data_IF_973248857513
#
_entry.id   IF_973248857513
#
_cell.length_a   1.000
_cell.length_b   1.000
_cell.length_c   1.000
_cell.angle_alpha   90.00
_cell.angle_beta   90.00
_cell.angle_gamma   90.00
#
_symmetry.space_group_name_H-M   'P 1'
#
loop_
_entity.id
_entity.type
_entity.pdbx_description
1 polymer ?
#
# COMPACT_ATOMS: atom_id res chain seq x y z
N UNK A 1 2.28 0.23 -7.49
CA UNK A 1 2.27 -1.25 -8.04
C UNK A 1 3.13 -2.08 -8.25
N UNK A 2 3.06 -3.94 -7.85
CA UNK A 2 3.62 -5.15 -7.62
C UNK A 2 3.89 -5.11 -9.04
N UNK A 3 5.29 -5.52 -9.27
CA UNK A 3 5.99 -6.07 -10.39
C UNK A 3 6.44 -7.73 -9.96
N UNK A 4 6.09 -8.72 -11.14
CA UNK A 4 6.73 -10.07 -10.65
C UNK A 4 7.97 -10.17 -11.30
N UNK A 5 8.62 -11.28 -11.36
CA UNK A 5 9.87 -11.61 -11.82
C UNK A 5 9.80 -11.75 -13.28
N UNK A 6 8.71 -11.81 -13.86
CA UNK A 6 9.01 -11.40 -15.52
C UNK A 6 7.98 -9.51 -16.46
N UNK A 7 8.18 -8.98 -14.91
CA UNK A 7 8.36 -7.81 -15.38
C UNK A 7 6.96 -7.18 -15.36
N UNK A 8 5.55 -8.29 -14.87
CA UNK A 8 4.20 -8.22 -15.40
C UNK A 8 3.50 -7.25 -13.95
N UNK A 9 2.68 -6.37 -14.02
CA UNK A 9 1.76 -6.01 -12.80
C UNK A 9 0.85 -7.27 -12.10
N UNK A 10 0.94 -7.16 -11.04
CA UNK A 10 -0.32 -7.92 -10.63
C UNK A 10 -0.72 -7.78 -8.90
N UNK A 11 -1.91 -8.04 -8.99
CA UNK A 11 -2.63 -7.31 -7.67
C UNK A 11 -2.51 -8.31 -6.79
N UNK A 12 -1.61 -7.91 -5.59
CA UNK A 12 -1.19 -8.38 -4.59
C UNK A 12 -1.97 -8.42 -3.12
N UNK A 13 -2.77 -7.63 -3.08
CA UNK A 13 -3.52 -7.25 -2.00
C UNK A 13 -4.93 -6.30 -2.38
N UNK A 14 -6.00 -6.78 -1.45
CA UNK A 14 -7.31 -5.92 -1.94
C UNK A 14 -8.58 -5.42 -1.03
N UNK A 15 -8.89 -4.26 -0.36
CA UNK A 15 -9.59 -4.26 0.83
C UNK A 15 -11.13 -3.45 0.12
N UNK A 16 -12.06 -3.50 0.60
CA UNK A 16 -13.45 -3.64 0.28
C UNK A 16 -13.79 -2.48 1.99
N UNK A 17 -14.13 -1.52 1.23
CA UNK A 17 -14.51 -0.43 2.48
C UNK A 17 -15.40 0.68 1.78
N UNK A 18 -16.01 1.08 3.10
CA UNK A 18 -16.74 2.43 2.11
C UNK A 18 -16.73 3.56 2.07
N UNK A 19 -15.54 3.89 2.74
CA UNK A 19 -14.55 5.19 3.40
C UNK A 19 -13.23 5.05 2.51
N UNK A 20 -12.37 6.30 2.30
CA UNK A 20 -11.74 6.24 1.39
C UNK A 20 -10.55 7.35 1.79
N UNK A 21 -9.96 7.22 3.07
CA UNK A 21 -9.36 8.12 4.06
C UNK A 21 -8.08 7.20 4.14
N UNK A 22 -7.15 8.29 4.79
CA UNK A 22 -5.56 7.83 5.06
C UNK A 22 -5.63 6.29 6.67
N UNK A 23 -6.62 6.90 7.37
CA UNK A 23 -6.89 6.18 8.30
C UNK A 23 -7.75 4.72 8.26
N UNK A 24 -8.19 4.29 6.80
CA UNK A 24 -8.89 3.05 6.43
C UNK A 24 -7.37 2.76 5.84
N UNK A 25 -6.72 3.32 4.88
CA UNK A 25 -5.17 2.88 4.23
C UNK A 25 -4.06 2.24 5.34
N UNK A 26 -4.27 2.87 6.12
CA UNK A 26 -3.32 2.95 7.41
C UNK A 26 -3.80 0.98 7.94
N UNK A 27 -5.46 1.02 8.21
CA UNK A 27 -5.66 -0.18 8.63
C UNK A 27 -5.39 -1.58 7.39
N UNK A 28 -5.14 -1.15 6.28
CA UNK A 28 -4.89 -1.87 4.98
C UNK A 28 -3.34 -2.26 4.93
N UNK A 29 -2.43 -1.01 5.22
CA UNK A 29 -1.28 -1.40 5.06
C UNK A 29 -0.73 -2.03 6.27
N UNK A 30 -1.40 -1.94 7.22
CA UNK A 30 -1.10 -2.53 8.79
C UNK A 30 -1.16 -4.10 8.77
N UNK A 31 -2.18 -4.63 8.27
CA UNK A 31 -2.80 -5.89 7.29
C UNK A 31 -1.17 -6.68 7.06
N UNK A 32 -1.47 -5.80 6.48
CA UNK A 32 -0.14 -6.22 4.97
C UNK A 32 0.99 -6.41 5.63
N UNK A 33 1.72 -5.44 6.40
CA UNK A 33 3.08 -5.28 7.28
C UNK A 33 2.67 -6.68 8.14
N UNK A 34 1.35 -6.99 8.91
CA UNK A 34 1.55 -8.10 9.84
C UNK A 34 1.99 -9.67 9.16
N UNK A 35 1.36 -9.92 8.10
CA UNK A 35 1.63 -10.68 7.36
C UNK A 35 2.96 -10.87 6.48
N UNK A 36 3.75 -9.64 6.17
CA UNK A 36 4.87 -9.83 4.95
C UNK A 36 5.69 -8.88 5.50
N UNK A 37 5.84 -8.35 6.46
CA UNK A 37 6.41 -7.28 7.25
C UNK A 37 6.28 -5.95 6.82
N UNK A 38 7.99 -5.03 6.80
CA UNK A 38 7.94 -3.52 5.95
C UNK A 38 8.18 -3.94 4.57
N UNK A 39 7.24 -3.25 3.48
CA UNK A 39 8.15 -3.02 2.12
C UNK A 39 8.52 -2.22 1.98
N UNK A 40 10.11 -2.14 1.15
CA UNK A 40 11.06 -0.97 0.82
C UNK A 40 10.46 -0.86 -0.59
N UNK A 41 9.97 0.16 -1.10
CA UNK A 41 9.90 0.23 -2.49
C UNK A 41 10.47 1.04 -2.96
N UNK A 42 11.21 1.24 -4.21
CA UNK A 42 11.87 1.73 -4.68
C UNK A 42 11.21 3.25 -5.87
N UNK A 43 10.04 2.79 -5.79
CA UNK A 43 8.63 3.45 -6.20
C UNK A 43 7.09 3.57 -6.06
N UNK A 44 7.20 4.33 -5.19
CA UNK A 44 5.92 4.35 -4.37
C UNK A 44 4.50 4.56 -5.68
N UNK A 45 3.58 4.47 -6.17
CA UNK A 45 2.88 5.07 -7.51
C UNK A 45 1.09 4.67 -6.49
N UNK A 46 0.60 5.94 -6.32
CA UNK A 46 -0.90 5.91 -6.37
C UNK A 46 -1.45 7.09 -7.10
N UNK A 47 -2.84 7.50 -6.70
CA UNK A 47 -3.12 8.58 -7.42
C UNK A 47 -2.90 10.47 -7.10
N UNK A 48 -3.52 11.02 -7.71
CA UNK A 48 -2.91 12.09 -7.01
C UNK A 48 -3.79 12.84 -5.67
N UNK A 49 -4.21 11.77 -4.92
CA UNK A 49 -5.00 12.15 -3.46
C UNK A 49 -3.26 11.56 -2.38
N UNK A 50 -3.06 12.52 -1.49
CA UNK A 50 -1.91 12.17 -0.63
C UNK A 50 -2.45 11.15 0.26
N UNK A 51 -3.72 10.59 0.08
CA UNK A 51 -3.82 9.29 1.67
C UNK A 51 -3.31 8.34 1.34
N UNK A 52 -3.46 7.75 0.14
CA UNK A 52 -2.00 5.95 0.00
C UNK A 52 -0.88 6.22 0.43
N UNK A 53 -0.64 7.76 -0.06
CA UNK A 53 0.94 7.82 0.10
C UNK A 53 1.15 8.13 1.93
N UNK A 54 0.63 9.24 2.30
CA UNK A 54 0.32 9.25 3.92
C UNK A 54 0.54 8.12 4.69
N UNK A 55 -1.15 7.10 4.58
CA UNK A 55 -0.70 6.29 5.16
C UNK A 55 0.41 5.24 5.18
N UNK A 56 0.82 5.16 4.12
CA UNK A 56 2.10 4.06 3.57
C UNK A 56 3.33 4.73 4.45
N UNK A 57 3.71 5.69 4.55
CA UNK A 57 4.63 6.39 5.28
C UNK A 57 4.48 6.43 6.85
N UNK A 58 3.62 5.96 7.44
CA UNK A 58 3.35 5.48 8.34
C UNK A 58 2.91 4.25 9.05
N UNK A 59 3.34 3.05 8.07
CA UNK A 59 3.12 2.14 8.22
C UNK A 59 4.61 1.21 7.86
N UNK A 60 4.71 1.72 6.30
CA UNK A 60 5.79 1.11 6.01
C UNK A 60 7.33 1.95 5.91
N UNK A 61 6.77 3.31 5.72
CA UNK A 61 8.19 4.45 6.04
C UNK A 61 8.32 4.78 4.83
N UNK A 62 9.59 5.63 4.74
CA UNK A 62 9.86 6.80 3.29
C UNK A 62 10.44 5.66 1.94
#
# INVERSE_FOLDING_TARGET
MVIDEFGQGYPAAFMFSNKKDANVYRVFFESIRQKVGIITAKTFMSDITETFYSAWLQVMGP
#
